data_IF_511236904976
#
_entry.id   IF_511236904976
#
_cell.length_a   1.000
_cell.length_b   1.000
_cell.length_c   1.000
_cell.angle_alpha   90.00
_cell.angle_beta   90.00
_cell.angle_gamma   90.00
#
_symmetry.space_group_name_H-M   'P 1'
#
loop_
_entity.id
_entity.type
_entity.pdbx_description
1 polymer ?
#
# COMPACT_ATOMS: atom_id res chain seq x y z
N UNK A 1 3.13 -31.12 2.50
CA UNK A 1 3.24 -30.70 1.00
C UNK A 1 2.24 -29.49 0.41
N UNK A 2 2.64 -28.69 0.05
CA UNK A 2 2.21 -27.04 -0.42
C UNK A 2 1.06 -27.53 -1.54
N UNK A 3 0.37 -27.07 -1.24
CA UNK A 3 -1.27 -26.80 -2.01
C UNK A 3 -0.76 -25.71 -3.39
N UNK A 4 -0.54 -26.19 -4.35
CA UNK A 4 -0.29 -25.41 -5.98
C UNK A 4 -1.39 -24.81 -6.31
N UNK A 5 -1.24 -23.41 -6.54
CA UNK A 5 -2.22 -22.28 -6.58
C UNK A 5 -2.00 -21.86 -8.09
N UNK A 6 -3.24 -22.43 -9.02
CA UNK A 6 -3.02 -21.92 -10.02
C UNK A 6 -3.42 -20.28 -10.39
N UNK A 7 -2.84 -19.93 -11.36
CA UNK A 7 -2.46 -18.14 -11.68
C UNK A 7 -3.93 -17.41 -12.06
N UNK A 8 -5.06 -18.57 -12.78
CA UNK A 8 -6.16 -18.10 -12.64
C UNK A 8 -6.97 -18.28 -11.85
N UNK A 9 -6.60 -18.68 -10.44
CA UNK A 9 -7.68 -18.84 -9.52
C UNK A 9 -7.94 -17.46 -8.48
N UNK A 10 -9.01 -16.85 -8.88
CA UNK A 10 -8.89 -15.23 -8.12
C UNK A 10 -9.84 -15.54 -6.97
N UNK A 11 -10.60 -16.59 -6.38
CA UNK A 11 -11.58 -16.76 -5.40
C UNK A 11 -11.18 -18.70 -5.53
N UNK A 12 -10.93 -19.07 -3.99
CA UNK A 12 -10.73 -19.97 -3.26
C UNK A 12 -10.52 -19.95 -2.03
N UNK A 13 -11.23 -20.96 -1.07
CA UNK A 13 -11.37 -21.10 0.30
C UNK A 13 -10.46 -22.20 0.39
N UNK A 14 -9.76 -21.85 1.78
CA UNK A 14 -8.53 -22.93 2.75
C UNK A 14 -9.42 -23.83 3.91
N UNK A 15 -8.79 -24.78 4.18
CA UNK A 15 -9.62 -26.08 5.07
C UNK A 15 -9.32 -24.94 6.51
N UNK A 16 -8.47 -24.07 6.83
CA UNK A 16 -8.74 -22.95 7.71
C UNK A 16 -9.85 -22.35 7.30
N UNK A 17 -10.43 -21.99 8.52
CA UNK A 17 -11.81 -21.49 8.56
C UNK A 17 -11.83 -19.84 8.03
N UNK A 18 -11.98 -19.45 7.18
CA UNK A 18 -12.04 -17.69 6.63
C UNK A 18 -10.25 -17.36 5.43
N UNK A 19 -9.23 -18.17 5.79
CA UNK A 19 -8.24 -17.83 4.81
C UNK A 19 -8.71 -18.63 3.57
N UNK A 20 -8.71 -17.56 2.97
CA UNK A 20 -8.79 -17.71 1.46
C UNK A 20 -8.61 -16.62 0.40
N UNK A 21 -7.91 -16.93 -0.88
CA UNK A 21 -8.11 -15.80 -1.63
C UNK A 21 -9.30 -15.61 -2.31
N UNK A 22 -9.47 -14.01 -2.30
CA UNK A 22 -11.01 -13.56 -2.95
C UNK A 22 -10.12 -12.19 -4.30
N UNK A 23 -11.38 -11.80 -4.86
CA UNK A 23 -10.73 -11.31 -6.13
C UNK A 23 -10.53 -9.83 -5.79
N UNK A 24 -9.54 -9.37 -6.41
CA UNK A 24 -9.56 -7.52 -6.34
C UNK A 24 -10.41 -6.59 -7.16
N UNK A 25 -10.35 -5.39 -7.06
CA UNK A 25 -10.95 -4.71 -7.80
C UNK A 25 -10.35 -4.38 -8.46
N UNK A 26 -10.06 -4.60 -10.12
CA UNK A 26 -8.82 -3.94 -11.09
C UNK A 26 -9.56 -3.54 -12.02
N UNK A 27 -9.31 -2.31 -12.96
CA UNK A 27 -9.28 -2.01 -14.24
C UNK A 27 -8.32 -1.72 -14.93
N UNK A 28 -8.94 -1.93 -16.34
CA UNK A 28 -7.52 -1.74 -16.88
C UNK A 28 -7.99 -0.19 -17.61
N UNK A 29 -6.81 -0.17 -18.88
CA UNK A 29 -6.38 1.32 -19.28
C UNK A 29 -7.32 1.61 -20.55
N UNK A 30 -8.32 0.28 -21.18
CA UNK A 30 -8.95 0.83 -22.64
C UNK A 30 -10.20 1.45 -22.15
N UNK A 31 -10.64 2.28 -21.28
CA UNK A 31 -11.80 3.11 -21.21
C UNK A 31 -10.99 4.17 -21.01
N UNK A 32 -9.75 4.75 -20.83
CA UNK A 32 -9.31 6.51 -20.44
C UNK A 32 -7.98 6.53 -21.53
N UNK A 33 -7.42 5.85 -22.21
CA UNK A 33 -6.02 6.07 -22.92
C UNK A 33 -4.92 6.61 -21.62
N UNK A 34 -5.14 6.30 -20.48
CA UNK A 34 -4.25 6.68 -19.38
C UNK A 34 -2.59 5.88 -19.44
N UNK A 35 -1.54 6.19 -19.02
CA UNK A 35 -0.50 6.19 -19.10
C UNK A 35 -0.11 4.93 -18.31
N UNK A 36 -0.94 4.11 -17.66
CA UNK A 36 -0.70 2.99 -17.17
C UNK A 36 -1.25 2.26 -17.30
N UNK A 37 -1.17 0.63 -17.28
CA UNK A 37 -1.62 -0.52 -18.04
C UNK A 37 -2.79 -1.18 -16.99
N UNK A 38 -2.85 -1.14 -15.60
CA UNK A 38 -3.66 -1.64 -14.94
C UNK A 38 -3.68 -0.39 -13.63
N UNK A 39 -4.93 -0.35 -13.02
CA UNK A 39 -5.28 0.18 -11.66
C UNK A 39 -5.72 -1.03 -10.56
N UNK A 40 -4.76 -1.33 -9.62
CA UNK A 40 -6.03 -1.56 -8.49
C UNK A 40 -6.40 -0.81 -7.25
N UNK A 41 -7.66 -0.70 -7.41
CA UNK A 41 -8.42 -0.05 -5.99
C UNK A 41 -8.56 -0.83 -4.95
N UNK A 42 -8.97 0.28 -3.51
CA UNK A 42 -8.48 0.28 -2.52
C UNK A 42 -9.87 -1.31 -2.81
N UNK A 43 -9.64 -2.27 -1.92
CA UNK A 43 -10.95 -3.37 -1.51
C UNK A 43 -11.65 -2.90 -0.42
N UNK A 44 -12.92 -3.37 -0.59
CA UNK A 44 -14.85 -3.44 0.33
C UNK A 44 -13.72 -3.15 1.85
N UNK A 45 -14.39 -1.94 2.30
CA UNK A 45 -14.08 -2.04 3.83
C UNK A 45 -13.39 -0.76 4.26
N UNK A 46 -12.20 -0.77 5.05
CA UNK A 46 -12.01 0.52 5.57
C UNK A 46 -11.24 1.23 4.74
N UNK A 47 -10.81 1.12 3.38
CA UNK A 47 -9.93 1.26 2.36
C UNK A 47 -8.14 2.06 2.92
N UNK A 48 -7.93 1.32 3.86
CA UNK A 48 -6.67 2.11 4.42
C UNK A 48 -5.85 0.80 3.50
N UNK A 49 -4.82 0.87 3.25
CA UNK A 49 -3.23 0.68 2.77
C UNK A 49 -2.31 0.95 2.75
N UNK A 50 -1.35 -0.34 3.54
CA UNK A 50 -0.16 -0.28 3.94
C UNK A 50 0.61 -0.81 3.18
N UNK A 51 1.73 -0.95 2.90
CA UNK A 51 3.00 -1.53 1.71
C UNK A 51 4.15 -2.07 2.17
N UNK A 52 4.15 -2.89 2.12
CA UNK A 52 5.76 -3.72 2.67
C UNK A 52 6.58 -4.06 1.30
N UNK A 53 7.65 -3.37 1.23
CA UNK A 53 9.04 -4.15 0.50
C UNK A 53 9.85 -4.54 0.83
N UNK A 54 10.46 -5.96 0.41
CA UNK A 54 10.97 -7.10 0.73
C UNK A 54 12.60 -6.47 0.09
N UNK A 55 13.58 -6.56 0.73
CA UNK A 55 14.69 -6.74 0.22
C UNK A 55 15.22 -8.02 -0.05
N UNK A 56 16.46 -8.33 -1.04
CA UNK A 56 16.81 -8.87 -1.50
C UNK A 56 17.44 -10.03 -0.01
N UNK A 57 17.07 -11.23 -0.83
CA UNK A 57 17.78 -12.74 0.42
C UNK A 57 16.36 -12.50 1.29
N UNK A 58 15.84 -11.53 1.75
CA UNK A 58 14.80 -11.59 2.63
C UNK A 58 13.85 -12.65 3.32
N UNK A 59 13.47 -13.02 4.34
CA UNK A 59 13.27 -14.20 5.35
C UNK A 59 12.25 -13.73 6.44
N UNK A 60 11.50 -13.97 6.63
CA UNK A 60 10.87 -13.92 8.19
C UNK A 60 11.79 -15.21 9.08
N UNK A 61 11.95 -14.72 10.28
CA UNK A 61 12.26 -15.61 11.06
C UNK A 61 11.37 -16.09 12.10
N UNK A 62 10.11 -15.50 12.38
CA UNK A 62 9.35 -15.50 12.92
C UNK A 62 7.63 -16.03 11.95
N UNK A 63 6.96 -16.56 12.36
CA UNK A 63 5.27 -16.52 12.56
C UNK A 63 4.83 -15.31 13.04
N UNK A 64 3.95 -14.73 12.69
CA UNK A 64 3.21 -13.09 12.87
C UNK A 64 1.74 -13.97 12.94
N UNK A 65 1.16 -13.76 14.19
CA UNK A 65 -0.45 -13.64 14.94
C UNK A 65 -0.68 -12.14 15.09
N UNK A 66 -1.42 -11.88 14.61
CA UNK A 66 -2.63 -10.81 14.58
C UNK A 66 -3.80 -11.00 15.64
N UNK A 67 -4.54 -10.23 16.50
CA UNK A 67 -5.66 -10.81 17.20
C UNK A 67 -6.36 -9.80 16.70
N UNK A 68 -6.08 -8.84 16.58
CA UNK A 68 -7.04 -7.44 16.73
C UNK A 68 -7.11 -7.28 15.17
N UNK A 69 -6.21 -8.18 13.85
CA UNK A 69 -6.18 -7.73 12.65
C UNK A 69 -6.69 -8.84 11.50
N UNK A 70 -7.36 -8.60 10.50
CA UNK A 70 -7.56 -9.34 9.68
C UNK A 70 -6.44 -9.07 8.51
N UNK A 71 -5.56 -9.63 7.89
CA UNK A 71 -4.53 -8.86 7.00
C UNK A 71 -5.32 -9.58 5.82
N UNK A 72 -5.37 -8.93 4.55
CA UNK A 72 -5.51 -8.68 3.07
C UNK A 72 -4.74 -8.17 2.52
N UNK A 73 -3.91 -8.98 2.04
CA UNK A 73 -2.20 -9.19 1.44
C UNK A 73 -2.62 -9.54 0.05
N UNK A 74 -2.03 -8.31 -0.54
CA UNK A 74 -2.06 -8.68 -2.30
C UNK A 74 -0.42 -8.60 -2.60
N UNK A 75 -0.40 -9.52 -3.27
CA UNK A 75 0.97 -9.62 -3.55
C UNK A 75 1.65 -9.27 -5.37
N UNK A 76 2.71 -8.18 -5.32
CA UNK A 76 2.96 -7.55 -6.34
C UNK A 76 4.53 -7.53 -6.50
N UNK A 77 4.43 -8.09 -7.94
CA UNK A 77 5.80 -8.09 -8.13
C UNK A 77 6.11 -9.06 -9.76
N UNK A 78 7.08 -9.64 -10.05
CA UNK A 78 7.56 -10.68 -11.22
C UNK A 78 6.58 -11.89 -10.74
N UNK A 79 5.73 -11.94 -11.83
CA UNK A 79 4.62 -12.83 -12.16
C UNK A 79 5.53 -14.36 -12.19
N UNK A 80 6.37 -14.62 -12.06
CA UNK A 80 7.19 -15.86 -12.38
C UNK A 80 7.93 -16.53 -10.69
N UNK A 81 7.99 -15.32 -9.84
CA UNK A 81 7.83 -15.35 -8.68
C UNK A 81 7.25 -16.68 -7.96
N UNK A 82 7.59 -17.36 -6.98
CA UNK A 82 6.41 -18.66 -5.95
C UNK A 82 7.15 -18.00 -4.80
N UNK A 83 5.74 -17.36 -4.48
CA UNK A 83 5.62 -17.46 -3.19
C UNK A 83 5.11 -18.55 -2.34
N UNK A 84 5.87 -18.64 -1.05
CA UNK A 84 5.42 -19.62 0.01
C UNK A 84 4.67 -19.20 0.99
N UNK A 85 3.25 -19.72 1.32
CA UNK A 85 2.65 -19.10 2.67
C UNK A 85 2.76 -20.42 3.74
N UNK A 86 2.35 -20.09 4.78
CA UNK A 86 2.73 -21.28 6.06
C UNK A 86 1.63 -20.90 6.68
N UNK A 87 0.77 -21.57 6.98
CA UNK A 87 -0.57 -20.74 8.08
C UNK A 87 -0.76 -22.16 9.28
N UNK A 88 -0.97 -21.81 10.39
CA UNK A 88 -1.49 -22.19 11.53
C UNK A 88 -2.72 -21.69 12.08
N UNK A 89 -3.54 -22.58 12.06
CA UNK A 89 -4.96 -21.71 12.83
C UNK A 89 -4.47 -22.36 14.48
N UNK A 90 -4.49 -21.05 15.42
CA UNK A 90 -4.16 -20.68 16.77
C UNK A 90 -5.40 -20.34 17.54
N UNK A 91 -6.40 -20.20 17.09
CA UNK A 91 -7.87 -19.79 17.12
C UNK A 91 -8.73 -20.39 18.43
N UNK A 92 -8.73 -20.18 19.86
CA UNK A 92 -9.72 -20.57 20.87
C UNK A 92 -11.02 -20.94 20.06
N UNK A 93 -11.49 -22.53 20.27
CA UNK A 93 -12.44 -22.65 20.05
C UNK A 93 -12.51 -23.07 18.55
N UNK A 94 -11.43 -22.86 17.25
CA UNK A 94 -11.92 -23.43 16.06
C UNK A 94 -12.01 -24.63 15.88
N UNK A 95 -12.95 -25.26 15.20
CA UNK A 95 -12.90 -26.12 14.51
C UNK A 95 -11.66 -26.65 13.85
N UNK A 96 -11.38 -25.75 13.39
CA UNK A 96 -9.54 -26.17 12.48
C UNK A 96 -8.13 -26.05 13.30
N UNK A 97 -8.55 -25.61 14.64
CA UNK A 97 -7.28 -25.53 15.65
C UNK A 97 -5.87 -26.30 15.45
N UNK A 98 -5.59 -25.54 14.92
CA UNK A 98 -3.58 -26.18 14.69
C UNK A 98 -3.42 -26.83 13.65
N UNK A 99 -4.65 -27.27 12.62
CA UNK A 99 -4.43 -27.17 11.42
C UNK A 99 -3.81 -26.34 10.60
N UNK A 100 -2.79 -27.15 9.30
CA UNK A 100 -1.81 -26.41 9.25
C UNK A 100 -1.99 -25.99 7.59
N UNK A 101 -1.99 -25.13 6.96
CA UNK A 101 -2.08 -24.96 5.57
C UNK A 101 -0.73 -24.37 5.17
N UNK A 102 -0.17 -25.10 3.63
CA UNK A 102 0.89 -24.33 2.77
C UNK A 102 0.47 -24.33 1.58
N UNK A 103 0.58 -23.13 1.06
CA UNK A 103 0.25 -22.51 -0.54
C UNK A 103 1.22 -22.19 -1.01
N UNK A 104 1.56 -22.29 -2.39
CA UNK A 104 2.45 -22.30 -3.28
C UNK A 104 1.51 -21.41 -4.50
N UNK A 105 2.17 -20.26 -4.39
CA UNK A 105 1.35 -19.41 -5.37
C UNK A 105 2.55 -17.87 -6.08
N UNK A 106 1.88 -17.21 -6.76
CA UNK A 106 2.38 -16.54 -7.46
C UNK A 106 2.06 -15.19 -7.16
N UNK A 107 2.80 -13.70 -7.50
CA UNK A 107 2.22 -12.26 -7.15
C UNK A 107 1.16 -12.09 -8.17
N UNK A 108 -0.32 -11.71 -7.51
CA UNK A 108 -1.27 -11.19 -8.84
C UNK A 108 -1.78 -9.98 -8.54
N UNK A 109 -2.41 -9.17 -9.02
CA UNK A 109 -2.99 -8.11 -8.85
C UNK A 109 -4.70 -8.34 -8.73
N UNK A 110 -4.98 -9.44 -9.18
CA UNK A 110 -6.55 -9.67 -9.88
C UNK A 110 -7.29 -10.61 -8.01
N UNK A 111 -6.10 -10.86 -7.25
CA UNK A 111 -6.30 -11.40 -5.98
C UNK A 111 -6.17 -11.44 -4.60
N UNK A 112 -6.09 -10.98 -3.68
CA UNK A 112 -5.98 -10.23 -2.14
C UNK A 112 -5.97 -12.09 -1.33
N UNK A 113 -5.07 -12.39 -0.33
CA UNK A 113 -5.26 -13.41 0.30
C UNK A 113 -5.82 -13.09 1.76
N UNK A 114 -6.94 -13.23 2.31
CA UNK A 114 -7.32 -12.77 3.43
C UNK A 114 -6.97 -13.93 4.29
N UNK A 115 -6.53 -13.24 5.60
CA UNK A 115 -6.07 -14.37 6.68
C UNK A 115 -6.66 -13.63 7.90
N UNK A 116 -7.57 -14.60 8.36
CA UNK A 116 -8.20 -14.17 9.72
C UNK A 116 -6.87 -14.16 10.43
N UNK A 117 -7.77 -13.08 11.88
CA UNK A 117 -6.76 -12.77 12.87
C UNK A 117 -6.88 -14.02 13.75
N UNK A 118 -6.02 -14.46 14.48
CA UNK A 118 -5.89 -16.14 14.93
C UNK A 118 -4.90 -16.67 14.55
N UNK A 119 -4.68 -16.63 13.34
CA UNK A 119 -3.94 -17.71 12.08
C UNK A 119 -2.78 -17.03 12.07
N UNK A 120 -1.71 -17.91 12.46
CA UNK A 120 -0.47 -17.81 12.34
C UNK A 120 0.10 -17.79 11.27
N UNK A 121 0.68 -17.08 10.85
CA UNK A 121 1.18 -16.67 9.05
C UNK A 121 2.84 -16.33 8.60
N UNK A 122 3.51 -16.86 7.77
CA UNK A 122 4.28 -16.47 7.33
C UNK A 122 4.93 -16.67 5.78
N UNK A 123 5.90 -15.83 5.52
CA UNK A 123 5.70 -15.72 3.95
C UNK A 123 7.96 -15.90 3.19
N UNK A 124 7.46 -17.19 2.43
CA UNK A 124 9.22 -16.93 1.51
C UNK A 124 9.31 -16.87 0.29
N UNK A 125 10.07 -16.54 -0.16
CA UNK A 125 10.44 -15.75 -1.53
C UNK A 125 10.00 -14.54 -2.02
N UNK A 126 10.00 -13.73 -0.77
CA UNK A 126 9.29 -12.42 -0.81
C UNK A 126 10.42 -11.29 -1.75
N UNK A 127 11.60 -11.55 -1.70
CA UNK A 127 12.47 -10.81 -2.75
C UNK A 127 12.03 -10.10 -4.09
N UNK A 128 12.14 -9.03 -4.08
CA UNK A 128 11.44 -7.97 -5.07
C UNK A 128 9.65 -8.16 -5.15
N UNK A 129 9.49 -8.59 -4.22
CA UNK A 129 8.00 -8.68 -4.21
C UNK A 129 7.37 -7.32 -2.71
N UNK A 130 6.07 -6.62 -3.68
CA UNK A 130 5.46 -5.79 -2.77
C UNK A 130 4.10 -6.43 -1.98
N UNK A 131 4.10 -6.35 -0.99
CA UNK A 131 2.83 -6.79 -0.22
C UNK A 131 2.09 -5.39 0.31
N UNK A 132 0.76 -4.93 -0.57
CA UNK A 132 -0.31 -4.11 -0.23
C UNK A 132 -1.22 -5.14 1.22
N UNK A 133 -1.15 -4.47 2.64
CA UNK A 133 -1.86 -4.95 3.47
C UNK A 133 -2.90 -3.71 3.22
N UNK A 134 -4.20 -4.33 3.35
CA UNK A 134 -5.50 -3.65 3.51
C UNK A 134 -6.04 -4.09 5.44
N UNK A 135 -5.69 -3.97 6.58
CA UNK A 135 -5.92 -4.03 7.57
C UNK A 135 -7.37 -4.13 8.09
N UNK A 136 -8.13 -4.76 8.64
CA UNK A 136 -9.46 -4.58 9.22
C UNK A 136 -9.27 -5.01 10.44
N UNK A 137 -9.47 -4.24 11.25
CA UNK A 137 -9.06 -4.01 12.57
C UNK A 137 -10.30 -4.11 13.52
N UNK A 138 -10.67 -5.06 14.29
CA UNK A 138 -11.38 -5.45 15.41
C UNK A 138 -10.58 -5.14 17.08
N UNK A 139 -11.94 -5.34 17.86
CA UNK A 139 -11.33 -4.59 19.57
C UNK A 139 -12.95 -5.76 20.31
N UNK A 140 -11.71 -6.11 21.30
CA UNK A 140 -12.49 -6.76 22.09
C UNK A 140 -11.32 -6.04 23.87
N UNK A 141 -12.83 -5.42 24.46
CA UNK A 141 -12.07 -5.06 25.77
C UNK A 141 -11.35 -5.56 26.68
N UNK A 142 -11.48 -7.04 26.63
CA UNK A 142 -11.39 -7.98 28.08
C UNK A 142 -9.95 -9.06 27.49
N UNK A 143 -9.22 -8.50 26.14
CA UNK A 143 -8.43 -9.21 25.49
C UNK A 143 -6.71 -9.01 26.01
N UNK A 144 -5.75 -9.62 26.61
CA UNK A 144 -4.96 -9.29 26.78
C UNK A 144 -3.95 -9.72 25.93
N UNK A 145 -4.13 -10.73 24.81
CA UNK A 145 -3.18 -10.66 23.83
C UNK A 145 -3.46 -9.57 23.15
N UNK A 146 -4.33 -8.75 22.97
CA UNK A 146 -4.30 -7.30 22.09
C UNK A 146 -3.85 -6.36 23.00
N UNK A 147 -2.82 -5.54 22.24
CA UNK A 147 -2.13 -4.23 22.26
C UNK A 147 -2.25 -3.28 20.81
N UNK A 148 -2.69 -2.22 21.20
CA UNK A 148 -3.38 -1.55 19.95
C UNK A 148 -1.69 -1.00 19.46
N UNK A 149 -0.95 -0.93 20.17
CA UNK A 149 0.33 -0.61 19.66
C UNK A 149 1.29 -1.58 18.81
N UNK A 150 0.98 -2.89 19.58
CA UNK A 150 1.82 -4.06 18.68
C UNK A 150 0.47 -5.48 18.91
N UNK A 151 -0.36 -5.26 17.55
CA UNK A 151 -1.11 -6.81 17.73
C UNK A 151 -0.59 -8.09 17.20
N UNK A 152 0.98 -7.55 17.01
CA UNK A 152 1.47 -8.72 16.82
C UNK A 152 1.78 -9.84 17.76
N UNK A 153 1.40 -11.06 18.20
CA UNK A 153 2.29 -12.06 18.59
C UNK A 153 3.37 -13.13 18.17
N UNK A 154 4.42 -13.00 18.12
CA UNK A 154 5.26 -13.71 17.05
C UNK A 154 5.51 -15.01 18.28
N UNK A 155 5.99 -15.97 16.81
CA UNK A 155 6.52 -17.62 17.10
C UNK A 155 7.78 -17.90 16.85
N UNK A 156 8.79 -18.24 16.85
CA UNK A 156 10.15 -18.96 15.80
C UNK A 156 9.11 -19.77 15.20
N UNK A 157 9.82 -19.95 13.89
CA UNK A 157 9.92 -20.36 12.75
C UNK A 157 10.13 -22.36 13.20
N UNK A 158 10.97 -22.07 14.32
CA UNK A 158 11.76 -23.75 14.69
C UNK A 158 10.81 -24.19 15.67
N UNK A 159 9.70 -23.48 15.94
CA UNK A 159 9.01 -23.90 16.91
C UNK A 159 8.33 -25.26 16.70
N UNK A 160 7.41 -26.09 17.50
CA UNK A 160 7.03 -27.37 17.30
C UNK A 160 6.09 -27.00 17.20
N UNK A 161 4.44 -27.54 16.11
CA UNK A 161 3.12 -27.82 16.49
C UNK A 161 2.55 -26.83 18.27
N UNK A 162 3.16 -28.09 18.73
CA UNK A 162 2.70 -27.73 19.77
C UNK A 162 3.02 -26.80 20.84
N UNK A 163 3.82 -25.58 20.55
CA UNK A 163 3.79 -24.24 20.85
C UNK A 163 3.95 -23.20 20.19
N UNK A 164 2.80 -23.48 19.18
CA UNK A 164 2.28 -22.47 18.67
C UNK A 164 1.31 -21.85 19.82
N UNK A 165 0.93 -20.67 20.22
CA UNK A 165 -0.35 -20.71 21.21
C UNK A 165 -1.79 -20.37 21.07
N UNK A 166 -2.26 -20.82 21.93
CA UNK A 166 -3.83 -20.72 21.32
C UNK A 166 -4.27 -19.47 21.84
N UNK A 167 -5.29 -18.33 20.73
CA UNK A 167 -5.00 -16.78 21.06
C UNK A 167 -7.13 -17.17 20.89
N UNK A 168 -7.47 -15.77 22.03
CA UNK A 168 -8.36 -15.41 21.29
C UNK A 168 -8.34 -14.16 20.49
N UNK A 169 -8.61 -14.28 19.32
CA UNK A 169 -9.15 -13.09 18.56
C UNK A 169 -10.11 -12.01 19.28
N UNK A 170 -9.90 -10.66 18.70
CA UNK A 170 -11.33 -9.73 18.53
C UNK A 170 -12.28 -9.79 18.16
N UNK A 171 -13.16 -9.41 18.28
CA UNK A 171 -14.77 -9.99 17.34
C UNK A 171 -15.84 -8.89 16.86
N UNK A 172 -14.91 -7.72 17.83
CA UNK A 172 -16.17 -6.13 17.15
C UNK A 172 -15.13 -5.73 16.64
N UNK A 173 -15.74 -5.76 14.97
CA UNK A 173 -15.19 -4.54 13.95
C UNK A 173 -15.19 -3.30 14.23
N UNK A 174 -14.10 -2.90 14.43
CA UNK A 174 -13.84 -1.24 14.68
C UNK A 174 -14.62 -0.32 13.30
N UNK A 175 -15.19 0.83 13.19
CA UNK A 175 -15.81 1.73 12.56
C UNK A 175 -14.95 2.17 11.61
N UNK A 176 -14.96 2.26 10.44
CA UNK A 176 -14.26 3.50 9.42
C UNK A 176 -13.35 4.25 9.90
N UNK A 177 -14.25 5.13 10.93
CA UNK A 177 -13.75 6.30 11.42
C UNK A 177 -12.30 5.70 12.16
N UNK A 178 -12.52 4.96 12.76
CA UNK A 178 -11.59 4.15 14.08
C UNK A 178 -10.62 3.88 13.09
N UNK A 179 -10.65 3.11 11.85
CA UNK A 179 -10.16 2.73 11.08
C UNK A 179 -8.50 3.68 10.88
N UNK A 180 -9.34 5.23 10.24
CA UNK A 180 -8.26 6.03 9.91
C UNK A 180 -7.45 6.32 10.99
N UNK A 181 -8.21 6.96 12.21
CA UNK A 181 -7.80 7.75 12.94
C UNK A 181 -6.68 6.72 13.88
N UNK A 182 -6.47 4.90 13.19
CA UNK A 182 -5.59 4.46 13.98
C UNK A 182 -4.51 5.01 12.79
N UNK A 183 -4.66 4.73 11.57
CA UNK A 183 -3.69 5.26 10.51
C UNK A 183 -3.37 6.46 10.71
N UNK A 184 -4.16 7.43 11.46
CA UNK A 184 -3.24 8.83 11.40
C UNK A 184 -2.29 8.53 12.74
N UNK A 185 -2.57 7.90 13.74
CA UNK A 185 -1.61 7.93 14.64
C UNK A 185 -0.11 7.19 14.48
N UNK A 186 -0.99 5.97 12.89
CA UNK A 186 0.68 5.22 12.59
C UNK A 186 1.42 6.49 11.94
N UNK A 187 1.19 7.53 11.01
CA UNK A 187 1.32 8.59 10.48
C UNK A 187 1.98 9.51 11.37
N UNK A 188 1.75 9.58 12.22
CA UNK A 188 2.41 10.73 13.49
C UNK A 188 3.63 9.69 13.92
N UNK A 189 3.60 8.99 14.34
CA UNK A 189 4.39 8.12 15.23
C UNK A 189 5.44 8.06 14.15
N UNK A 190 5.61 7.56 12.78
CA UNK A 190 6.41 7.38 11.54
C UNK A 190 6.64 8.36 10.80
N UNK A 191 6.62 9.77 11.63
CA UNK A 191 7.42 10.65 10.81
C UNK A 191 8.87 10.71 11.24
N UNK A 192 9.22 9.90 12.51
CA UNK A 192 9.99 9.77 12.43
C UNK A 192 10.58 8.14 12.61
N UNK A 193 11.43 7.25 11.52
CA UNK A 193 11.21 6.23 11.31
C UNK A 193 11.92 5.42 12.36
N UNK A 194 10.98 4.22 12.89
CA UNK A 194 11.44 3.24 13.81
C UNK A 194 11.46 1.95 13.47
N UNK A 195 12.04 0.95 14.14
CA UNK A 195 11.79 -0.59 13.47
C UNK A 195 10.56 -0.87 14.07
N UNK A 196 10.23 -2.04 13.50
CA UNK A 196 8.94 -2.86 14.19
C UNK A 196 9.38 -3.93 15.04
N UNK A 197 8.23 -3.35 16.11
CA UNK A 197 8.98 -4.39 17.24
C UNK A 197 8.43 -6.09 17.33
N UNK A 198 9.45 -6.72 17.88
CA UNK A 198 8.85 -8.35 17.43
C UNK A 198 8.12 -8.18 19.00
N UNK A 199 6.71 -9.11 19.50
CA UNK A 199 6.20 -9.44 20.72
C UNK A 199 5.93 -10.57 20.78
N UNK A 200 7.12 -11.67 21.91
CA UNK A 200 6.98 -12.73 21.67
C UNK A 200 6.30 -13.23 23.51
N UNK A 201 5.02 -14.13 23.42
CA UNK A 201 4.42 -14.68 24.63
C UNK A 201 5.42 -15.36 26.07
N UNK A 202 5.68 -14.64 26.71
CA UNK A 202 6.72 -15.82 28.10
C UNK A 202 6.07 -15.58 29.16
N UNK A 203 6.34 -17.12 29.45
CA UNK A 203 6.04 -17.60 31.20
C UNK A 203 6.28 -16.61 31.96
N UNK A 204 5.97 -15.94 32.81
CA UNK A 204 6.68 -15.27 34.22
C UNK A 204 5.46 -15.55 35.21
N UNK A 205 6.19 -16.16 36.40
CA UNK A 205 5.57 -16.63 37.48
C UNK A 205 4.35 -17.00 37.40
N UNK A 206 4.37 -17.91 36.47
CA UNK A 206 2.58 -18.56 36.00
C UNK A 206 1.94 -18.10 35.30
N UNK A 207 1.82 -16.84 34.77
CA UNK A 207 1.27 -15.78 34.22
C UNK A 207 1.80 -16.34 32.85
N UNK A 208 0.85 -15.60 32.14
CA UNK A 208 1.11 -15.28 30.53
C UNK A 208 1.28 -14.02 30.28
N UNK A 209 2.94 -13.50 29.77
CA UNK A 209 3.17 -11.83 29.58
C UNK A 209 3.30 -11.73 28.25
N UNK A 210 3.70 -11.27 27.61
CA UNK A 210 4.23 -10.13 26.33
C UNK A 210 5.44 -9.46 26.52
N UNK A 211 6.40 -9.99 26.07
CA UNK A 211 8.04 -8.95 25.99
C UNK A 211 8.10 -8.15 24.44
N UNK A 212 8.37 -7.14 24.35
CA UNK A 212 8.67 -6.51 22.97
C UNK A 212 10.27 -6.42 23.04
N UNK A 213 11.00 -6.74 21.62
CA UNK A 213 12.09 -6.93 21.40
C UNK A 213 12.80 -5.41 20.26
N UNK A 214 13.28 -4.67 20.23
CA UNK A 214 13.62 -3.58 19.28
C UNK A 214 14.84 -4.58 18.43
N UNK A 215 15.02 -4.11 17.09
CA UNK A 215 15.88 -4.84 15.89
C UNK A 215 16.47 -3.55 16.85
N UNK A 216 18.12 -4.12 16.91
CA UNK A 216 19.17 -2.70 16.85
C UNK A 216 19.42 -2.56 15.38
N UNK A 217 19.19 -0.71 14.76
CA UNK A 217 19.11 -0.39 13.68
C UNK A 217 20.70 -0.15 13.87
N UNK A 218 21.53 0.34 12.69
CA UNK A 218 23.20 1.40 12.64
C UNK A 218 23.53 1.53 11.49
N UNK A 219 21.96 1.55 10.91
CA UNK A 219 22.29 3.07 9.57
C UNK A 219 21.68 4.02 9.63
N UNK A 220 22.23 5.41 9.30
CA UNK A 220 21.90 6.90 9.23
C UNK A 220 21.00 6.87 7.99
N UNK A 221 19.57 5.93 7.90
CA UNK A 221 18.56 6.68 7.27
C UNK A 221 18.49 7.87 6.62
N UNK A 222 18.79 8.59 7.69
CA UNK A 222 17.97 10.23 7.34
C UNK A 222 18.90 10.89 6.20
N UNK A 223 20.28 10.52 6.42
CA UNK A 223 21.02 11.27 4.89
C UNK A 223 20.78 10.87 3.77
N UNK A 224 20.48 9.61 3.60
CA UNK A 224 20.16 9.01 2.35
C UNK A 224 19.27 9.03 1.88
N UNK A 225 18.39 9.56 2.32
CA UNK A 225 16.65 9.81 1.82
C UNK A 225 16.71 11.85 1.72
N UNK A 226 17.56 12.21 2.60
CA UNK A 226 17.81 13.88 1.98
C UNK A 226 18.45 14.44 1.14
N UNK A 227 19.49 13.69 0.51
CA UNK A 227 20.13 13.80 -0.73
C UNK A 227 19.21 12.97 -2.04
N UNK A 228 18.22 12.03 -1.93
CA UNK A 228 17.37 11.93 -2.77
C UNK A 228 16.83 13.15 -2.77
N UNK A 229 16.14 13.68 -1.85
CA UNK A 229 14.99 14.95 -1.66
C UNK A 229 15.68 16.52 -2.45
N UNK A 230 16.29 16.75 -1.77
CA UNK A 230 17.02 17.71 -2.32
C UNK A 230 17.71 17.85 -3.84
N UNK A 231 17.91 17.07 -4.27
CA UNK A 231 18.22 16.81 -5.87
C UNK A 231 17.03 17.21 -6.63
N UNK A 232 15.79 16.74 -5.94
CA UNK A 232 14.70 16.74 -6.98
C UNK A 232 14.45 18.82 -6.62
N UNK A 233 14.10 19.45 -7.56
CA UNK A 233 13.92 20.97 -8.12
C UNK A 233 13.28 21.53 -9.15
N UNK A 234 11.53 20.86 -9.42
CA UNK A 234 11.15 21.11 -10.01
C UNK A 234 10.01 21.96 -9.95
N UNK A 235 9.39 23.10 -10.51
CA UNK A 235 8.35 24.37 -9.73
C UNK A 235 7.12 23.10 -9.99
N UNK A 236 6.32 22.86 -8.81
CA UNK A 236 5.02 22.47 -9.30
C UNK A 236 5.48 21.22 -8.82
N UNK A 237 6.38 19.84 -8.51
CA UNK A 237 6.59 18.88 -7.96
C UNK A 237 7.99 19.36 -6.89
N UNK A 238 7.23 18.54 -6.11
CA UNK A 238 7.93 18.68 -4.35
C UNK A 238 8.39 16.87 -4.34
N UNK A 239 9.74 16.16 -4.35
CA UNK A 239 9.80 15.09 -3.56
C UNK A 239 9.60 15.32 -2.39
N UNK A 240 9.37 14.41 -1.45
CA UNK A 240 8.97 14.53 -0.02
C UNK A 240 9.10 12.85 0.79
N UNK A 241 9.69 12.31 1.98
CA UNK A 241 9.46 11.28 2.94
C UNK A 241 8.47 11.19 2.93
N UNK A 242 8.29 9.74 3.14
CA UNK A 242 7.05 8.70 3.54
C UNK A 242 7.08 8.82 4.53
N UNK A 243 6.13 8.28 5.13
CA UNK A 243 5.66 7.69 6.65
C UNK A 243 6.23 5.99 6.57
N UNK A 244 7.24 5.43 7.21
CA UNK A 244 7.58 4.23 7.17
C UNK A 244 8.30 3.36 8.89
N UNK A 245 7.96 2.57 8.53
CA UNK A 245 8.71 1.57 9.52
C UNK A 245 9.63 0.71 9.13
N UNK A 246 10.83 -0.08 9.42
CA UNK A 246 11.78 -1.02 9.23
C UNK A 246 11.13 -2.24 9.81
N UNK A 247 11.36 -2.89 8.44
CA UNK A 247 10.45 -4.81 9.01
C UNK A 247 11.47 -5.52 8.66
N UNK A 248 13.13 -4.63 7.91
CA UNK A 248 14.36 -5.55 7.37
C UNK A 248 15.79 -3.97 7.15
N UNK A 249 16.72 -4.65 6.89
CA UNK A 249 17.82 -4.26 6.54
C UNK A 249 17.23 -2.88 5.49
N UNK A 250 16.71 -3.15 4.75
CA UNK A 250 16.20 -2.25 3.43
C UNK A 250 14.71 -2.92 2.74
N UNK A 251 13.82 -3.28 4.03
CA UNK A 251 12.69 -3.86 3.80
C UNK A 251 11.79 -2.56 4.78
N UNK A 252 10.68 -2.18 4.53
CA UNK A 252 9.41 -1.20 4.98
C UNK A 252 8.62 -1.30 4.65
N UNK A 253 7.77 -0.80 5.96
CA UNK A 253 6.31 -0.99 5.63
C UNK A 253 5.86 0.50 5.62
N UNK A 254 5.16 1.03 4.38
CA UNK A 254 4.89 2.16 4.53
C UNK A 254 3.30 2.78 4.74
N UNK A 255 3.03 3.55 5.12
CA UNK A 255 1.53 3.99 5.87
C UNK A 255 1.35 4.83 5.20
N UNK A 256 -0.08 5.42 5.11
CA UNK A 256 -0.67 6.28 4.20
C UNK A 256 0.01 7.78 4.39
N UNK A 257 0.31 8.62 3.11
CA UNK A 257 0.92 9.74 3.42
C UNK A 257 -0.35 10.90 3.58
N UNK A 258 -1.49 10.48 2.88
CA UNK A 258 -2.61 11.53 3.22
C UNK A 258 -3.51 11.17 4.30
N UNK A 259 -4.21 12.60 4.58
CA UNK A 259 -4.98 11.89 6.08
C UNK A 259 -6.25 11.51 5.39
N UNK A 260 -6.50 11.50 4.10
CA UNK A 260 -7.56 10.45 3.63
C UNK A 260 -7.27 8.91 4.12
N UNK A 261 -5.82 8.76 3.83
CA UNK A 261 -5.44 7.02 4.23
C UNK A 261 -5.78 6.26 3.05
N UNK A 262 -6.75 6.67 1.83
CA UNK A 262 -6.86 6.15 0.58
C UNK A 262 -5.53 6.23 -0.31
N UNK A 263 -5.22 4.99 -1.33
CA UNK A 263 -4.39 4.52 -1.83
C UNK A 263 -4.86 3.66 -3.14
N UNK A 264 -4.49 3.96 -4.44
CA UNK A 264 -4.93 2.97 -5.36
C UNK A 264 -3.24 2.27 -5.56
N UNK A 265 -3.28 1.40 -6.74
CA UNK A 265 -1.84 0.85 -7.25
C UNK A 265 -1.86 1.17 -8.62
N UNK A 266 -1.13 1.89 -9.73
CA UNK A 266 -0.99 1.46 -10.97
C UNK A 266 0.73 0.76 -11.14
N UNK A 267 0.03 0.17 -12.60
CA UNK A 267 1.05 -0.80 -13.16
C UNK A 267 1.40 0.16 -14.16
N UNK A 268 2.42 0.50 -14.06
CA UNK A 268 3.47 1.33 -15.11
C UNK A 268 4.25 -0.01 -15.97
N UNK A 269 4.27 -0.58 -17.44
CA UNK A 269 4.77 -1.22 -18.04
C UNK A 269 6.06 -0.93 -18.67
N UNK A 270 6.97 -1.71 -18.26
CA UNK A 270 8.50 -1.63 -18.76
C UNK A 270 8.42 -1.17 -20.41
N UNK A 271 8.79 0.02 -20.91
CA UNK A 271 9.36 0.37 -22.61
C UNK A 271 7.75 0.87 -23.13
N UNK A 272 6.63 0.85 -22.22
CA UNK A 272 5.31 1.45 -22.76
C UNK A 272 5.22 2.40 -23.72
N UNK A 273 4.79 2.41 -24.72
CA UNK A 273 4.83 3.48 -25.45
C UNK A 273 3.62 4.46 -25.09
N UNK A 274 2.66 4.14 -24.51
CA UNK A 274 1.91 4.39 -23.71
C UNK A 274 1.76 5.44 -22.80
N UNK A 275 2.99 5.51 -21.82
CA UNK A 275 3.54 6.42 -20.96
C UNK A 275 4.49 7.27 -21.67
N UNK A 276 4.27 7.53 -22.89
CA UNK A 276 5.18 8.48 -24.05
C UNK A 276 4.14 9.93 -23.70
N UNK A 277 3.28 9.52 -23.71
CA UNK A 277 2.10 11.14 -23.69
C UNK A 277 2.24 11.69 -22.13
N UNK A 278 2.34 12.73 -22.02
CA UNK A 278 2.10 13.92 -21.18
C UNK A 278 0.50 14.03 -20.38
N UNK A 279 0.41 13.91 -19.35
CA UNK A 279 -1.10 13.58 -18.99
C UNK A 279 -0.82 14.68 -17.80
N UNK A 280 -2.05 15.61 -17.56
CA UNK A 280 -2.16 15.84 -16.33
C UNK A 280 -3.36 15.85 -15.56
N UNK A 281 -3.80 16.44 -14.00
CA UNK A 281 -4.75 16.39 -13.63
C UNK A 281 -5.78 18.21 -13.21
N UNK A 282 -6.68 17.88 -13.73
CA UNK A 282 -7.42 19.24 -13.48
C UNK A 282 -7.66 19.69 -12.29
N UNK A 283 -8.05 18.61 -11.48
CA UNK A 283 -8.56 19.29 -10.07
C UNK A 283 -7.17 18.17 -8.87
N UNK A 284 -6.91 16.70 -9.35
CA UNK A 284 -6.16 16.54 -7.93
C UNK A 284 -4.63 16.95 -8.58
N UNK A 285 -3.98 16.88 -6.88
CA UNK A 285 -2.69 16.75 -6.82
C UNK A 285 -2.54 14.96 -6.80
N UNK A 286 -1.46 14.85 -7.10
CA UNK A 286 -1.23 13.27 -7.56
C UNK A 286 0.41 13.20 -6.06
N UNK A 287 0.11 12.13 -5.86
CA UNK A 287 1.44 11.79 -4.83
C UNK A 287 1.60 10.20 -5.12
N UNK A 288 2.99 10.13 -5.36
CA UNK A 288 3.64 8.75 -6.57
C UNK A 288 4.97 8.60 -5.39
N UNK A 289 4.46 6.68 -4.79
CA UNK A 289 5.56 6.56 -4.31
C UNK A 289 5.89 5.02 -5.43
N UNK A 290 7.05 4.85 -5.98
CA UNK A 290 7.15 4.05 -6.63
C UNK A 290 7.87 2.59 -5.60
N UNK A 291 7.09 1.70 -5.74
CA UNK A 291 7.22 0.37 -4.76
C UNK A 291 8.42 -0.30 -4.42
N UNK A 292 8.61 -0.95 -6.32
CA UNK A 292 9.52 -2.18 -6.63
C UNK A 292 10.74 -1.51 -7.16
N UNK A 293 11.93 -2.41 -7.30
CA UNK A 293 12.94 -2.55 -8.18
C UNK A 293 13.71 -0.73 -7.50
N UNK A 294 13.96 -0.86 -5.68
CA UNK A 294 15.14 0.07 -5.14
C UNK A 294 16.18 -0.24 -5.97
N UNK A 295 16.54 1.19 -6.61
CA UNK A 295 17.45 1.86 -7.08
C UNK A 295 17.66 1.59 -8.74
N UNK A 296 16.54 1.64 -9.04
CA UNK A 296 16.31 1.34 -10.81
C UNK A 296 15.89 3.33 -11.00
N UNK A 297 16.36 3.73 -12.17
CA UNK A 297 16.44 4.93 -12.39
C UNK A 297 15.14 5.04 -13.44
N UNK A 298 14.72 5.79 -12.65
CA UNK A 298 12.60 6.86 -13.25
C UNK A 298 13.01 7.63 -14.38
N UNK A 299 12.39 7.69 -15.46
CA UNK A 299 12.70 8.86 -16.51
C UNK A 299 11.26 9.77 -15.97
N UNK A 300 11.58 10.77 -15.64
CA UNK A 300 10.15 11.99 -15.50
C UNK A 300 10.46 13.07 -16.19
N UNK A 301 9.47 13.93 -16.79
CA UNK A 301 9.53 14.64 -17.76
C UNK A 301 8.40 15.41 -17.43
N UNK A 302 8.58 16.88 -17.09
CA UNK A 302 6.98 17.83 -16.57
C UNK A 302 6.66 19.09 -17.59
N UNK A 303 5.79 19.70 -17.62
CA UNK A 303 5.14 20.89 -18.86
C UNK A 303 4.43 21.35 -17.49
N UNK A 304 4.73 22.70 -17.36
CA UNK A 304 3.82 23.76 -16.47
C UNK A 304 3.07 24.05 -17.12
N UNK A 305 1.34 23.64 -16.80
CA UNK A 305 0.37 24.35 -17.72
C UNK A 305 -0.46 25.37 -16.74
N UNK A 306 0.27 26.41 -15.50
CA UNK A 306 -0.52 27.16 -15.19
C UNK A 306 -0.24 28.17 -15.54
N UNK A 307 -1.23 28.79 -15.73
CA UNK A 307 -1.19 29.98 -16.72
C UNK A 307 -0.36 31.67 -16.03
N UNK A 308 -1.00 31.43 -14.60
CA UNK A 308 -0.15 32.47 -14.05
C UNK A 308 1.36 31.96 -12.99
N UNK A 309 1.48 31.25 -13.54
CA UNK A 309 3.28 30.44 -13.25
C UNK A 309 4.30 31.20 -14.11
N UNK A 310 5.24 31.54 -13.22
CA UNK A 310 6.53 32.17 -13.99
C UNK A 310 7.51 31.46 -15.23
N UNK A 311 6.63 29.60 -14.69
CA UNK A 311 7.49 28.59 -15.50
C UNK A 311 6.20 28.03 -16.37
N UNK A 312 4.99 28.48 -16.84
CA UNK A 312 4.06 28.47 -17.75
C UNK A 312 4.73 27.83 -19.40
N UNK A 313 4.25 26.62 -19.56
CA UNK A 313 5.16 26.15 -20.85
C UNK A 313 6.63 25.49 -20.60
N UNK A 314 6.96 25.93 -19.67
CA UNK A 314 8.52 25.21 -19.80
C UNK A 314 8.85 23.66 -18.94
N UNK A 315 9.63 22.70 -19.96
CA UNK A 315 9.81 21.30 -19.88
C UNK A 315 10.96 21.27 -18.79
N UNK A 316 10.84 20.30 -18.40
CA UNK A 316 11.69 19.76 -17.02
C UNK A 316 12.00 18.21 -17.15
N UNK A 317 13.27 17.61 -17.15
CA UNK A 317 13.75 16.26 -16.91
C UNK A 317 14.05 16.33 -16.11
N UNK A 318 14.18 15.03 -15.36
CA UNK A 318 14.38 14.65 -14.34
C UNK A 318 14.74 13.18 -14.28
N UNK A 319 15.66 12.12 -13.75
CA UNK A 319 16.32 10.58 -13.51
C UNK A 319 15.91 11.23 -11.96
N UNK A 320 14.94 10.02 -11.52
CA UNK A 320 14.92 9.93 -10.74
C UNK A 320 15.43 8.32 -9.59
N UNK A 321 16.27 8.09 -8.59
CA UNK A 321 16.44 7.01 -8.26
C UNK A 321 15.18 6.20 -7.03
N UNK A 322 14.83 4.92 -7.96
CA UNK A 322 13.70 4.37 -7.18
C UNK A 322 13.98 4.49 -5.89
N UNK A 323 13.36 4.83 -5.07
CA UNK A 323 13.54 4.58 -3.23
C UNK A 323 11.65 4.48 -2.65
N UNK A 324 11.43 3.73 -2.39
CA UNK A 324 10.34 3.08 -1.84
C UNK A 324 9.98 4.37 -0.67
N UNK A 325 11.06 4.74 -0.02
CA UNK A 325 11.18 5.94 1.18
C UNK A 325 10.52 7.26 0.66
N UNK A 326 10.50 7.40 -0.81
CA UNK A 326 10.11 8.93 -1.65
C UNK A 326 9.02 8.74 -1.93
N UNK A 327 8.16 9.83 -2.12
CA UNK A 327 7.28 10.10 -2.98
C UNK A 327 7.54 11.23 -4.01
N UNK A 328 6.84 11.41 -4.50
CA UNK A 328 7.07 12.95 -5.30
C UNK A 328 5.34 13.09 -5.68
N UNK A 329 5.29 14.24 -5.37
CA UNK A 329 3.87 15.51 -5.40
C UNK A 329 4.14 16.23 -6.47
N UNK A 330 2.86 15.91 -7.43
CA UNK A 330 2.89 16.77 -8.63
C UNK A 330 1.79 17.16 -8.42
N UNK A 331 1.30 18.95 -8.66
CA UNK A 331 0.59 19.69 -7.94
C UNK A 331 -0.30 19.47 -9.40
N UNK A 332 -1.60 20.24 -8.92
CA UNK A 332 -2.48 20.43 -10.33
C UNK A 332 -2.34 21.08 -11.50
N UNK A 333 -2.24 21.17 -12.81
CA UNK A 333 -1.84 21.64 -13.78
C UNK A 333 -0.42 21.33 -14.55
N UNK A 334 0.40 20.52 -13.51
CA UNK A 334 1.59 20.01 -14.11
C UNK A 334 1.18 18.85 -14.71
N UNK A 335 1.75 18.82 -16.46
CA UNK A 335 2.03 17.59 -16.79
C UNK A 335 2.55 16.90 -16.83
N UNK A 336 2.99 15.65 -16.55
CA UNK A 336 3.80 14.80 -16.56
C UNK A 336 3.77 13.62 -17.54
N UNK A 337 5.10 12.99 -17.80
CA UNK A 337 5.02 11.43 -18.41
C UNK A 337 6.40 10.93 -17.43
N UNK A 338 6.11 9.51 -17.05
CA UNK A 338 6.59 8.79 -16.10
C UNK A 338 7.33 7.54 -17.16
N UNK A 339 8.47 7.27 -17.46
CA UNK A 339 9.23 6.02 -18.45
C UNK A 339 9.80 5.42 -17.39
N UNK A 340 10.32 3.87 -17.40
CA UNK A 340 10.97 2.95 -16.71
C UNK A 340 10.94 1.58 -18.19
N UNK A 341 12.20 1.64 -17.52
CA UNK A 341 12.72 -0.05 -18.76
C UNK A 341 12.43 -0.94 -17.83
N UNK A 342 11.80 -1.11 -16.28
CA UNK A 342 10.94 -2.15 -16.21
C UNK A 342 9.84 -2.01 -15.31
N UNK A 343 8.85 -2.83 -15.03
CA UNK A 343 7.95 -2.76 -14.58
C UNK A 343 7.80 -2.38 -13.16
N UNK A 344 6.71 -1.12 -13.44
CA UNK A 344 6.97 -0.43 -11.96
C UNK A 344 5.20 -0.44 -11.11
N UNK A 345 5.26 -0.80 -9.92
CA UNK A 345 3.99 -0.57 -9.34
C UNK A 345 4.42 0.81 -8.46
N UNK A 346 3.54 1.51 -8.67
CA UNK A 346 2.98 2.97 -7.97
C UNK A 346 2.00 3.04 -7.09
N UNK A 347 2.34 3.34 -5.81
CA UNK A 347 0.98 3.75 -4.52
C UNK A 347 0.64 5.10 -5.48
N UNK A 348 -0.19 5.16 -5.53
CA UNK A 348 -1.00 6.54 -6.07
C UNK A 348 -2.15 6.74 -4.91
N UNK A 349 -1.80 7.77 -4.20
CA UNK A 349 -2.74 8.91 -3.00
C UNK A 349 -2.78 9.81 -3.51
N UNK A 350 -4.06 11.02 -3.68
CA UNK A 350 -4.40 11.76 -3.83
C UNK A 350 -5.22 12.95 -3.31
N UNK A 351 -5.23 14.68 -3.20
CA UNK A 351 -5.68 15.39 -2.78
C UNK A 351 -6.66 15.94 -3.92
N UNK A 352 -8.00 16.62 -3.83
CA UNK A 352 -8.94 16.95 -4.47
C UNK A 352 -9.15 18.33 -4.20
N UNK A 353 -9.18 19.26 -5.06
CA UNK A 353 -10.00 20.57 -5.13
C UNK A 353 -11.06 20.70 -5.60
N UNK A 354 -11.92 21.64 -5.58
CA UNK A 354 -12.96 22.11 -6.38
C UNK A 354 -13.04 23.43 -5.87
N UNK A 355 -13.93 24.06 -6.55
CA UNK A 355 -14.48 25.51 -6.50
C UNK A 355 -15.18 25.66 -5.43
N UNK A 356 -15.54 27.31 -4.92
CA UNK A 356 -16.48 27.53 -3.81
C UNK A 356 -17.90 27.44 -4.36
N UNK A 357 -17.99 27.97 -5.41
CA UNK A 357 -19.57 27.67 -6.12
C UNK A 357 -19.82 26.78 -7.31
N UNK A 358 -18.95 25.93 -7.10
CA UNK A 358 -19.16 24.43 -7.95
C UNK A 358 -20.05 23.88 -7.65
N UNK A 359 -20.88 23.02 -9.10
CA UNK A 359 -21.59 22.00 -8.83
C UNK A 359 -21.11 20.63 -8.60
N UNK A 360 -21.61 20.06 -7.19
CA UNK A 360 -20.70 18.80 -6.85
C UNK A 360 -21.03 17.74 -7.74
N UNK A 361 -22.06 17.88 -8.53
CA UNK A 361 -22.02 16.81 -9.54
C UNK A 361 -20.94 16.61 -10.34
N UNK A 362 -19.82 17.57 -10.72
CA UNK A 362 -18.80 17.66 -11.31
C UNK A 362 -17.55 17.18 -10.96
N UNK A 363 -17.21 17.01 -9.86
CA UNK A 363 -16.36 16.42 -9.04
C UNK A 363 -16.21 14.92 -9.26
N UNK A 364 -15.36 14.83 -10.26
CA UNK A 364 -14.67 13.29 -10.89
C UNK A 364 -14.63 12.37 -10.13
N UNK A 365 -14.93 11.14 -9.98
CA UNK A 365 -14.72 9.66 -9.43
C UNK A 365 -12.80 9.67 -9.74
N UNK A 366 -12.85 9.05 -8.78
CA UNK A 366 -11.17 8.68 -8.34
C UNK A 366 -10.32 8.91 -9.94
N UNK A 367 -9.29 9.58 -10.48
CA UNK A 367 -8.51 9.52 -11.57
C UNK A 367 -9.00 9.40 -12.87
N UNK A 368 -10.86 10.01 -12.89
CA UNK A 368 -11.11 10.60 -14.21
C UNK A 368 -11.28 11.65 -14.43
N UNK A 369 -10.37 12.67 -14.14
CA UNK A 369 -9.71 13.36 -14.48
C UNK A 369 -8.74 13.99 -14.82
N UNK A 370 -7.73 12.54 -15.26
CA UNK A 370 -6.50 12.49 -16.03
C UNK A 370 -7.04 12.81 -17.45
N UNK A 371 -6.18 13.93 -17.79
CA UNK A 371 -6.37 14.04 -18.90
C UNK A 371 -4.99 14.36 -20.18
N UNK A 372 -5.09 13.60 -21.32
CA UNK A 372 -4.04 13.57 -21.88
C UNK A 372 -3.67 15.11 -23.08
N UNK A 373 -2.37 15.27 -22.61
CA UNK A 373 -1.89 16.66 -23.76
C UNK A 373 -1.77 16.36 -25.30
N UNK A 374 -2.44 16.89 -25.82
CA UNK A 374 -1.88 16.62 -26.95
C UNK A 374 -1.02 17.25 -27.47
N UNK A 375 0.28 17.24 -28.55
CA UNK A 375 1.68 17.90 -28.69
C UNK A 375 1.25 19.27 -30.01
N UNK A 376 0.37 18.71 -30.68
CA UNK A 376 0.07 19.23 -32.00
C UNK A 376 -1.00 21.12 -31.55
N UNK A 377 -1.28 20.89 -30.17
CA UNK A 377 -2.05 21.95 -29.63
C UNK A 377 -1.47 22.98 -28.83
N UNK A 378 -1.61 24.47 -28.99
CA UNK A 378 -1.32 25.03 -28.05
C UNK A 378 -1.55 24.54 -26.86
N UNK A 379 -0.28 24.65 -25.17
CA UNK A 379 -0.94 24.41 -24.03
C UNK A 379 -2.14 25.01 -23.27
N UNK A 380 -2.97 24.28 -23.11
CA UNK A 380 -4.11 24.57 -22.14
C UNK A 380 -4.03 26.07 -21.48
N UNK A 381 -4.49 26.96 -21.78
CA UNK A 381 -4.84 28.03 -20.58
C UNK A 381 -5.88 27.26 -19.72
N UNK A 382 -5.51 27.03 -18.50
CA UNK A 382 -6.34 25.92 -17.32
C UNK A 382 -6.19 27.11 -16.35
N UNK A 383 -7.41 27.03 -15.78
CA UNK A 383 -7.97 28.01 -14.43
C UNK A 383 -8.52 26.29 -13.74
N UNK A 384 -7.41 26.61 -12.41
CA UNK A 384 -7.40 25.28 -11.49
C UNK A 384 -8.54 26.14 -10.42
N UNK A 385 -8.51 24.83 -9.39
CA UNK A 385 -9.45 25.26 -8.72
C UNK A 385 -8.50 25.32 -7.12
N UNK A 386 -9.16 25.97 -6.26
CA UNK A 386 -8.07 26.88 -5.33
C UNK A 386 -8.35 25.73 -4.03
N UNK A 387 -9.81 25.40 -3.72
CA UNK A 387 -9.96 25.03 -2.76
C UNK A 387 -9.73 23.70 -2.38
N UNK A 388 -9.10 22.83 -1.50
CA UNK A 388 -8.88 21.42 -1.10
C UNK A 388 -9.85 21.00 -0.37
N UNK A 389 -10.43 19.97 -0.88
CA UNK A 389 -11.76 19.17 -0.17
C UNK A 389 -11.14 18.82 1.17
N UNK A 390 -11.85 18.22 2.46
CA UNK A 390 -11.38 17.80 3.44
C UNK A 390 -11.42 16.28 3.03
N UNK A 391 -10.33 15.73 3.71
CA UNK A 391 -10.14 14.38 3.64
C UNK A 391 -11.06 13.52 3.49
N UNK A 392 -11.91 14.01 4.68
CA UNK A 392 -13.45 13.09 4.82
C UNK A 392 -14.57 12.64 4.01
N UNK A 393 -13.92 13.91 2.72
CA UNK A 393 -14.70 14.16 1.76
C UNK A 393 -14.24 13.10 0.59
N UNK A 394 -13.27 13.26 0.26
CA UNK A 394 -12.12 12.57 -0.37
C UNK A 394 -12.60 11.06 -0.05
N UNK A 395 -12.30 11.16 1.65
CA UNK A 395 -12.67 9.31 2.08
C UNK A 395 -14.24 8.86 1.45
N UNK A 396 -15.17 9.55 1.27
CA UNK A 396 -16.60 9.28 1.20
C UNK A 396 -16.62 8.74 -0.35
N UNK A 397 -15.48 9.87 -1.24
CA UNK A 397 -15.69 9.80 -2.36
C UNK A 397 -15.11 8.39 -3.24
N UNK A 398 -14.10 7.70 -2.58
CA UNK A 398 -13.25 6.70 -2.14
C UNK A 398 -14.63 5.68 -2.08
N UNK A 399 -14.93 5.40 -1.05
CA UNK A 399 -16.12 4.58 -0.49
C UNK A 399 -17.43 4.44 -2.01
N UNK A 400 -17.65 5.96 -2.33
CA UNK A 400 -18.70 5.75 -3.27
C UNK A 400 -18.13 5.10 -4.96
N UNK A 401 -17.30 5.80 -5.31
CA UNK A 401 -16.32 4.94 -6.27
C UNK A 401 -16.21 3.19 -6.29
N UNK A 402 -16.06 2.75 -5.23
CA UNK A 402 -15.98 1.47 -4.76
C UNK A 402 -17.08 0.40 -4.73
N UNK A 403 -18.19 1.50 -4.33
CA UNK A 403 -19.73 1.06 -4.29
C UNK A 403 -20.23 0.38 -5.61
N UNK A 404 -19.70 1.43 -6.66
CA UNK A 404 -20.42 1.53 -7.52
C UNK A 404 -19.45 0.86 -8.95
N UNK A 405 -18.18 0.64 -8.99
CA UNK A 405 -17.53 -0.45 -9.13
C UNK A 405 -18.07 -1.90 -9.08
N UNK A 406 -18.33 -2.35 -7.93
CA UNK A 406 -18.95 -3.48 -7.40
C UNK A 406 -20.24 -3.84 -8.01
N UNK A 407 -21.03 -2.97 -8.61
CA UNK A 407 -22.55 -3.05 -9.02
C UNK A 407 -22.51 -3.13 -10.53
N UNK A 408 -21.34 -2.95 -11.37
CA UNK A 408 -20.67 -3.38 -12.61
C UNK A 408 -20.22 -4.43 -12.69
#
# INVERSE_FOLDING_TARGET
MFRKIEDNSISLDFSISGLRFEANLTAGTALSGGWFSKKLMSSPGPLISDFVTHEKDFHYSTYGIHVGQDDRLTFMGDSRTKIDGFFVDCREGSATLHQIVRLRFKPSLERRLVIPRGVAHTFDNLEGIVTRDEPVWYVDHDNPAWNLDNDLVSVARSSKLNAFPIVRPNRHMLPDKAHIFLSKISQSLLENPKSYLARFSVQIAGSQKFVMLEPKHLADDNRAVELIIEKFKIPGVKAKRNHYAFTGGKSFTLVPNTHACVADVLLLKANSAESSAYHWHARTRKIYTFLNNEGAEIELSFIDLRNDSDTFGQVAHHTLICDPRVNITIEQGIAYCIRSTLDIYLRCEHEIFADENEPRTDIPMFGQDLISLSNDLPFPKVSLPALQCPHSVVYKMAKFEQQNFSLN
#
